data_IF_757056001499
#
_entry.id   IF_757056001499
#
_cell.length_a   1.000
_cell.length_b   1.000
_cell.length_c   1.000
_cell.angle_alpha   90.00
_cell.angle_beta   90.00
_cell.angle_gamma   90.00
#
_symmetry.space_group_name_H-M   'P 1'
#
loop_
_entity.id
_entity.type
_entity.pdbx_description
1 polymer ?
#
# COMPACT_ATOMS: atom_id res chain seq x y z
N UNK A 1 -8.66 -6.90 -21.48
CA UNK A 1 -7.94 -5.67 -21.85
C UNK A 1 -6.48 -6.29 -21.77
N UNK A 2 -5.68 -6.05 -22.21
CA UNK A 2 -4.02 -6.46 -22.01
C UNK A 2 -3.35 -5.25 -21.80
N UNK A 3 -3.18 -5.42 -20.95
CA UNK A 3 -2.13 -4.26 -20.10
C UNK A 3 -1.10 -3.90 -20.82
N UNK A 4 -0.85 -2.38 -20.48
CA UNK A 4 0.74 -2.01 -21.24
C UNK A 4 1.75 -2.82 -20.48
N UNK A 5 3.34 -2.67 -21.42
CA UNK A 5 4.51 -3.86 -20.61
C UNK A 5 5.23 -3.45 -19.37
N UNK A 6 4.89 -1.72 -19.14
CA UNK A 6 5.16 -1.35 -17.69
C UNK A 6 4.38 -1.75 -16.79
N UNK A 7 2.92 -1.66 -17.05
CA UNK A 7 2.15 -2.17 -16.21
C UNK A 7 2.18 -3.78 -15.74
N UNK A 8 2.26 -4.27 -16.60
CA UNK A 8 2.28 -6.04 -16.40
C UNK A 8 3.46 -6.24 -15.78
N UNK A 9 4.41 -5.57 -16.26
CA UNK A 9 5.41 -6.13 -15.45
C UNK A 9 5.63 -5.52 -14.16
N UNK A 10 4.98 -4.55 -13.86
CA UNK A 10 4.78 -4.46 -12.33
C UNK A 10 3.94 -5.34 -11.33
N UNK A 11 2.70 -5.19 -12.37
CA UNK A 11 1.96 -5.92 -11.65
C UNK A 11 2.47 -8.14 -11.52
N UNK A 12 3.24 -8.55 -12.44
CA UNK A 12 4.05 -9.55 -12.24
C UNK A 12 5.40 -9.78 -10.92
N UNK A 13 5.79 -8.25 -10.93
CA UNK A 13 6.25 -7.69 -9.52
C UNK A 13 5.92 -8.04 -8.30
N UNK A 14 4.43 -7.46 -7.99
CA UNK A 14 3.63 -7.41 -7.06
C UNK A 14 2.90 -9.28 -7.06
N UNK A 15 2.73 -9.57 -8.31
CA UNK A 15 2.36 -11.06 -7.82
C UNK A 15 3.73 -12.08 -7.52
N UNK A 16 4.48 -11.86 -7.22
CA UNK A 16 5.53 -12.56 -7.74
C UNK A 16 6.11 -12.35 -5.77
N UNK A 17 5.62 -10.87 -5.25
CA UNK A 17 5.97 -10.48 -3.91
C UNK A 17 4.40 -11.29 -3.00
N UNK A 18 3.61 -11.22 -3.70
CA UNK A 18 2.35 -11.56 -2.91
C UNK A 18 2.70 -13.08 -2.53
N UNK A 19 2.79 -13.93 -3.31
CA UNK A 19 3.34 -15.52 -3.71
C UNK A 19 4.27 -16.00 -2.84
N UNK A 20 5.08 -15.37 -2.10
CA UNK A 20 5.98 -15.11 -0.88
C UNK A 20 4.95 -15.34 0.84
N UNK A 21 4.13 -14.37 0.77
CA UNK A 21 3.37 -14.25 1.93
C UNK A 21 3.07 -15.09 2.34
N UNK A 22 2.29 -15.21 1.28
CA UNK A 22 0.83 -17.07 0.99
C UNK A 22 0.95 -16.82 -0.28
N UNK A 23 -0.71 -18.08 -0.33
CA UNK A 23 -0.99 -18.55 -1.65
C UNK A 23 -1.87 -17.47 -2.52
N UNK A 24 -1.73 -16.12 -2.03
CA UNK A 24 -2.30 -14.96 -2.50
C UNK A 24 -1.69 -14.47 -3.57
N UNK A 25 -2.57 -14.24 -4.67
CA UNK A 25 -2.14 -13.56 -5.79
C UNK A 25 -3.04 -11.94 -6.22
N UNK A 26 -2.86 -11.46 -6.84
CA UNK A 26 -3.32 -10.27 -7.22
C UNK A 26 -4.85 -10.45 -7.97
N UNK A 27 -4.85 -11.76 -8.82
CA UNK A 27 -6.00 -12.34 -8.99
C UNK A 27 -6.80 -12.97 -7.82
N UNK A 28 -6.48 -12.47 -6.92
CA UNK A 28 -7.14 -13.74 -5.24
C UNK A 28 -8.28 -12.46 -4.94
N UNK A 29 -9.45 -12.30 -5.67
CA UNK A 29 -10.32 -11.52 -5.19
C UNK A 29 -11.04 -11.33 -3.73
N UNK A 30 -9.97 -12.44 -2.62
CA UNK A 30 -10.53 -12.01 -1.69
C UNK A 30 -9.83 -10.92 -0.69
N UNK A 31 -9.03 -10.44 -0.83
CA UNK A 31 -7.95 -8.74 -0.46
C UNK A 31 -8.10 -8.11 -1.63
N UNK A 32 -7.43 -7.96 -2.71
CA UNK A 32 -7.95 -7.13 -3.21
C UNK A 32 -9.24 -7.56 -5.14
N UNK A 33 -9.29 -6.36 -5.17
CA UNK A 33 -9.91 -6.78 -6.59
C UNK A 33 -9.63 -5.70 -7.51
N UNK A 34 -9.77 -5.99 -8.77
CA UNK A 34 -9.81 -4.47 -10.21
C UNK A 34 -10.63 -3.48 -10.15
N UNK A 35 -10.61 -2.44 -9.83
CA UNK A 35 -11.73 -1.50 -10.35
C UNK A 35 -11.93 -1.83 -11.34
N UNK A 36 -12.56 -2.27 -12.15
CA UNK A 36 -13.07 -2.44 -13.81
C UNK A 36 -13.76 -1.03 -14.18
N UNK A 37 -14.31 -0.24 -13.69
CA UNK A 37 -14.74 0.76 -13.99
C UNK A 37 -13.89 1.98 -14.21
N UNK A 38 -12.63 2.05 -13.26
CA UNK A 38 -11.69 3.01 -13.30
C UNK A 38 -10.66 2.24 -14.08
N UNK A 39 -10.52 1.27 -14.44
CA UNK A 39 -9.13 0.74 -14.97
C UNK A 39 -9.01 0.86 -16.19
N UNK A 40 -7.67 0.73 -17.10
CA UNK A 40 -7.21 0.95 -17.74
C UNK A 40 -6.06 0.21 -18.59
N UNK A 41 -5.88 -0.03 -19.81
CA UNK A 41 -4.66 -0.66 -20.15
C UNK A 41 -3.22 -0.39 -19.21
N UNK A 42 -3.05 1.00 -19.98
CA UNK A 42 -2.28 2.09 -19.23
C UNK A 42 -2.27 2.50 -17.53
N UNK A 43 -3.64 2.02 -16.66
CA UNK A 43 -3.79 2.24 -16.09
C UNK A 43 -4.79 1.10 -15.04
N UNK A 44 -4.41 0.71 -13.41
CA UNK A 44 -4.89 -0.47 -13.00
C UNK A 44 -5.10 0.02 -11.56
N UNK A 45 -6.51 0.32 -11.24
CA UNK A 45 -6.67 0.53 -10.04
C UNK A 45 -7.07 -0.83 -8.89
N UNK A 46 -6.55 -1.29 -7.96
CA UNK A 46 -6.97 -2.04 -6.44
C UNK A 46 -7.50 -1.68 -5.17
N UNK A 47 -8.85 -1.87 -4.81
CA UNK A 47 -9.11 -2.04 -3.79
C UNK A 47 -9.56 -2.95 -2.98
N UNK A 48 -10.24 -2.82 -1.98
CA UNK A 48 -9.92 -3.79 -0.97
C UNK A 48 -11.50 -4.26 -1.79
N UNK A 49 -11.34 -5.91 -1.74
CA UNK A 49 -12.58 -6.62 -2.43
C UNK A 49 -14.03 -6.75 -1.53
N UNK A 50 -13.72 -6.69 0.30
CA UNK A 50 -14.95 -6.81 1.23
C UNK A 50 -14.18 -5.51 2.52
N UNK A 51 -14.30 -4.55 1.69
CA UNK A 51 -14.15 -3.33 2.66
C UNK A 51 -15.09 -3.48 4.44
N UNK A 52 -14.29 -3.98 5.33
CA UNK A 52 -14.82 -3.49 6.98
C UNK A 52 -14.80 -2.77 7.75
N UNK A 53 -15.18 -2.03 8.01
CA UNK A 53 -15.77 -0.72 8.67
C UNK A 53 -14.52 -0.43 9.54
N UNK A 54 -13.96 -1.66 10.57
CA UNK A 54 -12.93 -1.51 11.29
C UNK A 54 -11.70 -2.22 10.73
N UNK A 55 -11.62 -2.26 9.32
CA UNK A 55 -10.43 -2.25 8.69
C UNK A 55 -9.22 -0.96 8.12
N UNK A 56 -8.46 -1.37 8.02
CA UNK A 56 -7.52 -0.22 7.71
C UNK A 56 -7.91 0.04 5.91
N UNK A 57 -8.35 1.01 5.87
CA UNK A 57 -8.83 1.75 4.39
C UNK A 57 -7.08 1.27 3.60
N UNK A 58 -7.45 0.67 2.50
CA UNK A 58 -6.23 0.31 1.62
C UNK A 58 -6.24 0.40 0.14
N UNK A 59 -5.60 0.93 -1.05
CA UNK A 59 -5.99 0.77 -2.06
C UNK A 59 -4.35 0.93 -2.72
N UNK A 60 -4.15 0.27 -4.25
CA UNK A 60 -2.78 1.01 -5.15
C UNK A 60 -3.19 0.65 -6.38
N UNK A 61 -2.55 2.26 -6.69
CA UNK A 61 -2.51 2.01 -8.18
C UNK A 61 -1.24 1.74 -9.46
N UNK A 62 -1.48 1.14 -10.07
CA UNK A 62 -0.13 0.55 -11.25
C UNK A 62 -0.81 1.27 -12.16
N UNK A 63 0.50 2.43 -13.00
CA UNK A 63 -0.14 3.34 -14.04
C UNK A 63 1.64 3.07 -15.26
N UNK A 64 1.78 3.42 -16.11
CA UNK A 64 2.43 3.23 -16.92
C UNK A 64 4.43 3.71 -16.45
N UNK A 65 3.87 4.61 -15.54
CA UNK A 65 4.97 6.04 -14.77
C UNK A 65 5.54 5.12 -13.46
N UNK A 66 4.71 4.01 -13.31
CA UNK A 66 5.23 3.54 -11.79
C UNK A 66 3.63 3.03 -11.05
N UNK A 67 4.09 2.40 -9.50
CA UNK A 67 3.07 2.73 -8.90
C UNK A 67 3.06 3.66 -7.25
N UNK A 68 1.52 3.93 -7.14
CA UNK A 68 1.25 4.39 -5.69
C UNK A 68 0.45 3.52 -4.94
N UNK A 69 0.47 3.64 -3.63
CA UNK A 69 0.24 2.75 -2.22
C UNK A 69 -0.57 3.38 -1.76
N UNK A 70 -1.88 3.12 -1.02
CA UNK A 70 -2.65 4.35 -0.43
C UNK A 70 -2.89 3.36 1.18
N UNK A 71 -3.13 3.99 2.22
CA UNK A 71 -3.15 3.77 3.31
C UNK A 71 -4.45 4.81 4.69
N UNK A 72 -5.17 4.35 5.06
CA UNK A 72 -5.63 5.66 5.83
C UNK A 72 -6.24 6.58 5.69
N UNK A 73 -6.53 7.23 4.49
CA UNK A 73 -6.76 8.27 3.67
C UNK A 73 -5.08 9.21 3.40
N UNK A 74 -4.36 8.43 4.13
CA UNK A 74 -3.35 9.12 3.09
C UNK A 74 -3.21 9.80 1.81
N UNK A 75 -2.98 11.32 1.33
CA UNK A 75 -2.50 11.23 0.19
C UNK A 75 -2.08 10.43 -0.78
N UNK A 76 -0.98 9.74 -0.41
CA UNK A 76 0.37 9.36 -0.96
C UNK A 76 1.31 8.60 -0.58
N UNK A 77 1.48 7.22 -0.69
CA UNK A 77 2.42 6.54 -0.74
C UNK A 77 3.17 5.58 0.63
N UNK A 78 3.28 4.15 -0.06
CA UNK A 78 4.73 4.18 -1.19
C UNK A 78 4.50 4.88 -2.30
N UNK A 79 4.84 6.02 -3.38
CA UNK A 79 5.32 5.71 -4.58
C UNK A 79 6.49 5.37 -5.21
N UNK A 80 6.72 4.31 -6.33
CA UNK A 80 7.57 4.54 -6.45
C UNK A 80 7.43 4.07 -8.39
N UNK A 81 8.47 4.98 -8.87
CA UNK A 81 8.76 5.51 -10.75
C UNK A 81 9.10 3.79 -11.05
N UNK A 82 8.65 3.76 -12.58
CA UNK A 82 8.25 2.69 -13.04
C UNK A 82 10.46 2.40 -13.41
N UNK A 83 10.76 3.20 -13.44
CA UNK A 83 12.34 2.95 -13.75
C UNK A 83 12.66 2.82 -12.33
N UNK A 84 12.68 3.31 -11.34
CA UNK A 84 12.91 2.58 -9.66
C UNK A 84 12.58 1.34 -9.70
N UNK A 85 11.11 0.92 -10.16
CA UNK A 85 11.06 -0.54 -10.25
C UNK A 85 11.91 -1.19 -11.26
N UNK A 86 11.97 -1.27 -12.57
CA UNK A 86 12.81 -1.98 -13.25
C UNK A 86 14.12 -2.04 -12.55
N UNK A 87 14.76 -0.91 -12.07
CA UNK A 87 16.36 -1.10 -11.59
C UNK A 87 16.20 -1.30 -10.32
N UNK A 88 15.34 -1.51 -9.53
CA UNK A 88 15.42 -2.46 -8.28
C UNK A 88 14.24 -3.66 -7.15
N UNK A 89 14.01 -4.16 -8.89
CA UNK A 89 13.27 -5.04 -8.54
C UNK A 89 12.85 -5.85 -6.95
N UNK A 90 13.96 -6.09 -6.72
CA UNK A 90 13.88 -7.02 -5.01
C UNK A 90 13.48 -6.45 -3.55
N UNK A 91 14.02 -4.99 -4.03
CA UNK A 91 13.55 -4.30 -3.16
C UNK A 91 12.27 -3.65 -3.00
N UNK A 92 11.68 -3.06 -4.21
CA UNK A 92 10.22 -3.33 -4.41
C UNK A 92 9.88 -4.66 -4.07
N UNK A 93 9.80 -6.07 -4.15
CA UNK A 93 9.32 -6.90 -3.89
C UNK A 93 8.92 -7.09 -2.48
N UNK A 94 10.23 -6.33 -1.51
CA UNK A 94 10.79 -6.52 -0.04
C UNK A 94 9.41 -5.58 0.34
N UNK A 95 9.34 -4.35 -0.37
CA UNK A 95 8.84 -3.33 0.36
C UNK A 95 7.56 -3.63 0.05
N UNK A 96 6.58 -4.42 -1.36
CA UNK A 96 5.28 -4.96 -1.09
C UNK A 96 5.15 -6.12 -0.30
N UNK A 97 5.88 -7.14 -0.23
CA UNK A 97 5.95 -8.26 1.20
C UNK A 97 5.28 -7.08 2.18
N UNK A 98 6.38 -6.39 2.56
CA UNK A 98 6.24 -5.24 4.06
C UNK A 98 4.75 -4.66 4.54
N UNK A 99 4.73 -3.70 3.30
CA UNK A 99 3.00 -3.29 3.36
C UNK A 99 1.55 -4.33 3.58
N UNK A 100 1.87 -5.30 3.29
CA UNK A 100 1.03 -6.45 3.12
C UNK A 100 0.97 -7.55 4.21
N UNK A 101 2.09 -7.92 4.76
CA UNK A 101 2.32 -8.59 6.16
C UNK A 101 2.78 -7.97 7.35
N UNK A 102 2.94 -6.72 7.19
CA UNK A 102 3.05 -6.08 8.37
C UNK A 102 1.70 -5.47 9.29
N UNK A 103 1.36 -5.68 10.61
CA UNK A 103 0.91 -4.52 11.42
C UNK A 103 1.42 -3.09 11.25
N UNK A 104 0.00 -2.47 11.18
CA UNK A 104 0.17 -1.27 10.75
C UNK A 104 -0.44 0.05 11.68
N UNK A 105 0.63 0.24 12.24
CA UNK A 105 -0.08 1.08 13.42
C UNK A 105 -0.16 2.79 12.62
N UNK A 106 -1.35 3.04 13.00
CA UNK A 106 -1.62 5.01 12.27
C UNK A 106 -1.81 5.18 13.69
N UNK A 107 -1.23 6.32 13.34
CA UNK A 107 -1.25 7.55 14.66
C UNK A 107 -1.49 8.43 13.97
N UNK A 108 -2.40 9.24 14.56
CA UNK A 108 -3.09 11.05 13.85
C UNK A 108 -2.51 11.98 14.82
N UNK A 109 -1.63 12.87 14.29
CA UNK A 109 -1.62 14.10 15.23
C UNK A 109 -1.96 15.63 14.70
N UNK A 110 -3.23 15.48 14.58
CA UNK A 110 -3.81 17.00 13.90
C UNK A 110 -3.55 17.05 12.51
N UNK A 111 -2.80 17.56 11.66
CA UNK A 111 -2.80 17.47 10.31
C UNK A 111 -1.04 16.59 10.23
N UNK A 112 -0.66 15.82 11.12
CA UNK A 112 0.27 14.74 11.12
C UNK A 112 0.22 13.56 10.93
N UNK A 113 0.19 12.67 10.30
CA UNK A 113 -0.25 11.27 10.35
C UNK A 113 1.12 10.52 10.11
N UNK A 114 1.69 9.51 11.43
CA UNK A 114 2.67 8.81 11.38
C UNK A 114 2.23 7.01 10.98
N UNK A 115 2.51 6.63 10.44
CA UNK A 115 2.41 5.14 9.45
C UNK A 115 3.67 4.26 10.19
N UNK A 116 3.38 3.07 11.43
CA UNK A 116 4.76 2.47 11.51
C UNK A 116 4.13 1.46 11.10
N UNK A 117 5.09 0.45 10.75
CA UNK A 117 5.04 -0.76 10.42
C UNK A 117 5.58 -1.75 11.06
N UNK A 118 5.24 -2.97 11.81
CA UNK A 118 5.69 -3.91 12.59
C UNK A 118 5.93 -5.40 12.23
N UNK A 119 6.86 -6.01 12.01
CA UNK A 119 6.42 -7.55 11.83
C UNK A 119 6.17 -8.41 12.84
N UNK A 120 5.93 -9.64 12.43
CA UNK A 120 5.58 -10.81 13.64
C UNK A 120 5.67 -10.80 14.90
N UNK A 121 7.28 -10.10 15.37
CA UNK A 121 7.83 -10.25 16.07
C UNK A 121 7.56 -8.75 17.19
N UNK A 122 6.79 -7.94 16.57
CA UNK A 122 6.71 -6.85 17.01
C UNK A 122 7.60 -5.50 16.79
N UNK A 123 8.87 -5.88 15.97
CA UNK A 123 9.66 -4.92 15.64
C UNK A 123 9.79 -4.09 14.74
N UNK A 124 9.58 -2.74 14.80
CA UNK A 124 9.22 -1.95 14.16
C UNK A 124 10.28 -1.83 12.47
N UNK A 125 9.38 -2.23 11.23
CA UNK A 125 10.20 -2.63 10.25
C UNK A 125 10.56 -0.88 9.60
N UNK A 126 9.39 -0.05 9.26
CA UNK A 126 9.36 0.68 8.47
C UNK A 126 8.75 2.14 9.27
N UNK A 127 9.00 3.51 9.20
CA UNK A 127 7.81 4.47 9.33
C UNK A 127 7.58 5.47 8.63
N UNK A 128 6.56 5.89 7.94
CA UNK A 128 6.39 7.30 6.94
C UNK A 128 5.78 8.17 8.36
N UNK A 129 6.01 9.38 7.62
CA UNK A 129 5.52 10.74 8.27
C UNK A 129 4.99 11.44 7.12
N UNK A 130 3.79 11.76 7.73
CA UNK A 130 2.81 12.97 6.48
C UNK A 130 2.35 14.32 7.62
N UNK A 131 2.77 14.94 7.10
CA UNK A 131 2.00 16.33 7.42
C UNK A 131 1.83 17.33 6.55
N UNK A 132 0.32 17.40 6.46
CA UNK A 132 -0.59 18.49 5.74
C UNK A 132 -0.94 20.04 6.25
N UNK A 133 -0.14 20.39 5.33
CA UNK A 133 -0.73 22.29 5.25
C UNK A 133 0.34 23.37 6.65
N UNK A 134 0.99 24.62 6.96
CA UNK A 134 1.17 24.95 7.71
C UNK A 134 0.95 24.84 9.23
N UNK A 135 1.68 24.07 10.55
CA UNK A 135 1.38 23.72 11.48
C UNK A 135 1.01 25.03 12.76
N UNK A 136 0.14 24.98 13.38
CA UNK A 136 0.42 24.96 14.88
C UNK A 136 -0.68 23.77 15.96
N UNK A 137 0.57 23.00 16.19
CA UNK A 137 0.50 21.91 16.58
C UNK A 137 0.31 21.74 18.40
N UNK A 138 -0.37 23.57 18.77
CA UNK A 138 0.27 23.57 20.57
C UNK A 138 -0.88 22.81 21.44
N UNK A 139 -2.12 21.91 20.69
CA UNK A 139 -3.41 21.52 21.38
C UNK A 139 -4.06 20.28 20.85
N UNK A 140 -3.61 19.27 19.94
CA UNK A 140 -4.13 18.18 19.13
C UNK A 140 -4.27 16.90 19.88
N UNK A 141 -5.32 16.48 20.68
CA UNK A 141 -4.92 15.03 21.04
C UNK A 141 -4.96 14.27 20.05
N UNK A 142 -3.59 13.05 20.19
CA UNK A 142 -3.42 12.45 19.66
C UNK A 142 -3.92 10.99 19.47
N UNK A 143 -4.40 10.30 18.47
CA UNK A 143 -5.01 9.19 18.28
C UNK A 143 -4.04 8.15 17.41
N UNK A 144 -4.39 7.03 18.28
CA UNK A 144 -4.03 5.64 17.61
C UNK A 144 -4.85 4.32 16.98
N UNK A 145 -4.64 3.48 16.19
CA UNK A 145 -5.07 2.52 16.23
C UNK A 145 -4.16 1.48 15.68
N UNK A 146 -4.00 0.99 15.78
CA UNK A 146 -3.10 -0.67 15.13
C UNK A 146 -4.35 -1.60 14.36
N UNK A 147 -3.67 -1.60 13.31
CA UNK A 147 -4.31 -2.28 12.40
C UNK A 147 -3.49 -3.88 12.15
N UNK A 148 -4.42 -5.01 11.61
CA UNK A 148 -3.45 -6.60 11.96
C UNK A 148 -3.32 -6.15 9.84
N UNK A 149 -2.41 -7.20 9.76
CA UNK A 149 -1.66 -7.24 8.27
C UNK A 149 -3.24 -7.71 7.61
N UNK A 150 -3.00 -6.97 5.81
CA UNK A 150 -4.00 -7.46 5.34
C UNK A 150 -4.14 -8.42 4.79
N UNK A 151 -2.61 -9.37 4.93
CA UNK A 151 -2.39 -10.47 4.61
C UNK A 151 -2.49 -11.72 5.52
N UNK A 152 -2.59 -12.71 6.51
CA UNK A 152 -2.46 -13.41 7.75
C UNK A 152 -2.29 -15.12 6.85
#
# INVERSE_FOLDING_TARGET
MTPDPPVAYTLSLIDAALRTVGPHCLADEHVFVLDKELSAPFYHRFVLANPRPTQLMAWFEVVTSGMSFYLDRSAEIPEWSYNWIRDNPKAFQEEIRLLFSSHILVEHQGTRTVLRLFGSEGVQLRQYTFTQGLVLNLFRQRCFKLYPPLFS
#
